data_IF_659288141692
#
_entry.id   IF_659288141692
#
_cell.length_a   1.000
_cell.length_b   1.000
_cell.length_c   1.000
_cell.angle_alpha   90.00
_cell.angle_beta   90.00
_cell.angle_gamma   90.00
#
_symmetry.space_group_name_H-M   'P 1'
#
loop_
_entity.id
_entity.type
_entity.pdbx_description
1 polymer ?
#
# COMPACT_ATOMS: atom_id res chain seq x y z
N UNK A 1 -45.68 15.78 -42.37
CA UNK A 1 -44.78 16.65 -41.82
C UNK A 1 -44.08 16.02 -40.42
N UNK A 2 -43.23 14.98 -40.84
CA UNK A 2 -42.09 15.20 -39.87
C UNK A 2 -41.73 14.49 -39.15
N UNK A 3 -40.97 13.45 -39.19
CA UNK A 3 -40.82 12.42 -37.67
C UNK A 3 -40.27 13.44 -36.61
N UNK A 4 -40.94 12.77 -35.21
CA UNK A 4 -39.63 12.31 -34.40
C UNK A 4 -39.92 12.20 -33.10
N UNK A 5 -39.52 10.87 -32.28
CA UNK A 5 -39.24 10.06 -31.76
C UNK A 5 -37.50 9.70 -31.82
N UNK A 6 -36.46 10.12 -30.77
CA UNK A 6 -36.49 9.36 -29.56
C UNK A 6 -36.61 10.28 -28.07
N UNK A 7 -37.14 9.81 -27.35
CA UNK A 7 -37.18 8.52 -26.29
C UNK A 7 -35.21 7.71 -26.07
N UNK A 8 -35.09 8.45 -24.61
CA UNK A 8 -34.19 7.67 -24.09
C UNK A 8 -32.65 7.81 -24.62
N UNK A 9 -31.72 9.15 -24.28
CA UNK A 9 -30.64 8.82 -24.83
C UNK A 9 -29.62 10.13 -23.97
N UNK A 10 -30.01 9.97 -22.12
CA UNK A 10 -28.97 10.69 -21.55
C UNK A 10 -28.47 9.92 -20.17
N UNK A 11 -28.29 8.18 -20.49
CA UNK A 11 -28.25 7.43 -19.47
C UNK A 11 -26.97 6.14 -19.76
N UNK A 12 -25.89 6.80 -20.29
CA UNK A 12 -24.80 6.40 -20.42
C UNK A 12 -23.37 7.30 -20.57
N UNK A 13 -22.77 7.74 -19.17
CA UNK A 13 -21.74 8.68 -18.49
C UNK A 13 -21.58 8.28 -16.99
N UNK A 14 -21.80 7.47 -16.66
CA UNK A 14 -21.78 6.72 -15.40
C UNK A 14 -20.74 6.09 -15.16
N UNK A 15 -20.04 5.46 -16.33
CA UNK A 15 -19.28 4.25 -16.73
C UNK A 15 -17.39 4.29 -16.16
N UNK A 16 -17.20 4.05 -14.78
CA UNK A 16 -16.27 3.51 -14.63
C UNK A 16 -15.23 4.24 -14.33
N UNK A 17 -15.28 4.76 -13.34
CA UNK A 17 -13.63 4.73 -12.27
C UNK A 17 -13.75 3.91 -11.49
N UNK A 18 -13.57 2.65 -12.19
CA UNK A 18 -13.65 1.60 -11.41
C UNK A 18 -12.12 1.51 -10.95
N UNK A 19 -11.80 1.69 -9.65
CA UNK A 19 -10.61 1.10 -9.21
C UNK A 19 -9.56 0.18 -9.66
N UNK A 20 -8.70 1.24 -10.50
CA UNK A 20 -7.65 -0.22 -11.44
C UNK A 20 -7.16 -0.97 -10.48
N UNK A 21 -7.67 -2.40 -10.84
CA UNK A 21 -7.22 -3.96 -10.01
C UNK A 21 -5.85 -3.42 -9.07
N UNK A 22 -5.19 -3.18 -8.29
CA UNK A 22 -4.23 -3.35 -7.89
C UNK A 22 -3.31 -4.47 -7.55
N UNK A 23 -2.02 -4.51 -8.57
CA UNK A 23 -1.40 -5.63 -9.01
C UNK A 23 -1.10 -6.52 -7.79
N UNK A 24 -1.98 -7.81 -7.46
CA UNK A 24 -1.58 -9.10 -6.19
C UNK A 24 0.19 -9.11 -6.38
N UNK A 25 0.66 -8.84 -5.51
CA UNK A 25 2.23 -9.60 -4.85
C UNK A 25 1.82 -10.41 -3.57
N UNK A 26 2.95 -11.23 -3.20
CA UNK A 26 3.47 -11.52 -2.58
C UNK A 26 4.60 -11.37 -1.66
N UNK A 27 4.61 -11.37 -0.44
CA UNK A 27 5.69 -10.65 1.07
C UNK A 27 6.81 -12.17 0.40
N UNK A 28 7.80 -11.62 -0.20
CA UNK A 28 8.98 -12.46 -0.31
C UNK A 28 9.54 -12.40 1.08
N UNK A 29 10.11 -11.33 2.25
CA UNK A 29 10.47 -10.83 3.00
C UNK A 29 9.95 -10.50 4.04
N UNK A 30 10.22 -10.88 5.38
CA UNK A 30 8.97 -10.05 6.58
C UNK A 30 10.18 -8.77 6.90
N UNK A 31 9.33 -7.34 6.43
CA UNK A 31 9.13 -6.25 6.75
C UNK A 31 8.14 -5.95 7.44
N UNK A 32 8.14 -4.26 7.92
CA UNK A 32 7.09 -3.26 8.16
C UNK A 32 7.28 -2.63 7.28
N UNK A 33 5.81 -1.98 7.72
CA UNK A 33 4.97 -0.91 6.57
C UNK A 33 4.44 -0.83 7.34
N UNK A 34 3.85 0.97 6.95
CA UNK A 34 3.32 2.37 7.70
C UNK A 34 2.60 3.04 6.72
N UNK A 35 1.26 3.83 7.91
CA UNK A 35 0.11 4.12 6.99
C UNK A 35 1.17 5.58 6.21
N UNK A 36 1.85 6.50 7.15
CA UNK A 36 2.60 7.14 6.67
C UNK A 36 4.05 6.93 6.01
N UNK A 37 4.31 7.88 5.25
CA UNK A 37 5.66 7.09 4.28
C UNK A 37 7.01 7.95 5.67
N UNK A 38 6.65 8.79 5.89
CA UNK A 38 7.26 9.63 6.86
C UNK A 38 7.67 8.84 8.03
N UNK A 39 6.67 7.97 8.38
CA UNK A 39 7.35 7.15 9.78
C UNK A 39 8.23 5.93 9.56
N UNK A 40 7.82 5.80 7.53
CA UNK A 40 8.92 4.44 7.25
C UNK A 40 10.08 5.01 6.97
N UNK A 41 10.33 6.25 6.61
CA UNK A 41 11.62 6.87 6.58
C UNK A 41 12.17 7.55 8.32
N UNK A 42 11.16 7.64 8.74
CA UNK A 42 12.06 7.99 10.09
C UNK A 42 12.99 6.45 10.87
N UNK A 43 11.74 5.08 10.83
CA UNK A 43 12.69 3.74 10.90
C UNK A 43 13.72 3.78 10.08
N UNK A 44 13.89 3.99 9.02
CA UNK A 44 14.80 3.41 7.86
C UNK A 44 15.98 4.79 8.24
N UNK A 45 15.92 6.06 8.70
CA UNK A 45 16.98 6.71 9.15
C UNK A 45 17.55 6.26 10.19
N UNK A 46 17.03 6.05 11.27
CA UNK A 46 17.23 5.28 12.72
C UNK A 46 18.80 3.84 12.01
N UNK A 47 17.80 3.23 11.58
CA UNK A 47 18.80 2.17 10.95
C UNK A 47 20.01 2.48 10.54
N UNK A 48 19.81 2.99 9.68
CA UNK A 48 21.14 3.76 9.23
C UNK A 48 21.87 4.52 9.34
N UNK A 49 21.46 5.22 10.75
CA UNK A 49 22.23 5.76 11.83
C UNK A 49 23.13 4.66 12.86
N UNK A 50 22.54 3.79 12.67
CA UNK A 50 22.90 2.81 13.59
C UNK A 50 21.66 2.99 15.41
N UNK A 51 20.77 3.45 14.92
CA UNK A 51 20.18 3.96 16.32
C UNK A 51 19.58 2.72 16.41
N UNK A 52 20.01 1.52 17.24
CA UNK A 52 19.07 -0.06 17.24
C UNK A 52 18.42 0.40 18.40
N UNK A 53 18.05 1.57 19.53
CA UNK A 53 17.47 1.63 20.69
C UNK A 53 16.35 2.61 20.06
N UNK A 54 16.34 3.67 19.69
CA UNK A 54 15.41 4.58 18.74
C UNK A 54 14.81 3.89 17.88
N UNK A 55 15.08 2.80 17.23
CA UNK A 55 14.48 2.45 15.96
C UNK A 55 13.12 1.34 16.59
N UNK A 56 13.80 0.83 17.78
CA UNK A 56 12.94 -0.44 18.31
C UNK A 56 11.70 0.28 19.42
N UNK A 57 12.27 1.37 19.51
CA UNK A 57 11.17 2.22 20.29
C UNK A 57 10.10 3.02 19.84
N UNK A 58 10.50 3.36 18.06
CA UNK A 58 9.36 4.13 17.63
C UNK A 58 8.42 2.85 16.84
N UNK A 59 9.45 2.14 16.37
CA UNK A 59 8.67 0.75 16.09
C UNK A 59 7.76 0.33 16.96
N UNK A 60 7.82 -0.18 17.87
CA UNK A 60 7.43 -0.99 19.21
C UNK A 60 5.97 0.49 19.26
N UNK A 61 5.97 1.88 19.30
CA UNK A 61 5.29 2.88 19.53
C UNK A 61 4.18 2.61 18.18
N UNK A 62 4.95 2.48 17.07
CA UNK A 62 3.87 2.63 15.98
C UNK A 62 3.36 1.31 15.55
N UNK A 63 3.67 0.13 16.11
CA UNK A 63 2.92 -1.22 15.79
C UNK A 63 1.64 -0.93 16.96
N UNK A 64 1.81 -0.62 18.42
CA UNK A 64 1.14 -0.52 19.27
C UNK A 64 -0.32 0.72 19.04
N UNK A 65 0.06 1.64 17.63
CA UNK A 65 -0.61 2.39 17.94
C UNK A 65 -1.30 2.04 16.28
N UNK A 66 -1.20 0.73 16.04
CA UNK A 66 -1.36 0.58 14.66
C UNK A 66 -1.10 1.34 13.52
N UNK A 67 -0.05 2.49 13.30
CA UNK A 67 0.11 3.44 12.67
C UNK A 67 1.38 2.29 11.54
N UNK A 68 1.63 1.02 12.15
CA UNK A 68 2.57 0.18 11.42
C UNK A 68 2.25 -1.36 11.68
N UNK A 69 2.49 -1.88 10.73
CA UNK A 69 1.75 -3.38 10.82
C UNK A 69 3.29 -4.22 10.67
N UNK A 70 3.21 -5.24 10.94
CA UNK A 70 4.36 -6.32 10.54
C UNK A 70 3.53 -7.05 8.94
N UNK A 71 4.58 -7.34 8.18
CA UNK A 71 4.36 -8.61 7.10
C UNK A 71 5.15 -9.58 7.72
N UNK A 72 3.90 -10.77 6.89
CA UNK A 72 4.69 -12.21 7.26
C UNK A 72 4.91 -12.67 5.63
N UNK A 73 6.48 -13.20 5.54
CA UNK A 73 6.63 -13.90 4.28
C UNK A 73 5.44 -14.63 3.97
N UNK A 74 5.00 -14.76 2.71
CA UNK A 74 4.12 -15.40 2.06
C UNK A 74 2.51 -14.72 2.02
N UNK A 75 2.48 -13.69 2.71
CA UNK A 75 1.09 -12.85 2.74
C UNK A 75 0.94 -12.60 1.34
N UNK A 76 -0.10 -12.73 1.04
CA UNK A 76 -0.74 -11.36 0.05
C UNK A 76 -0.97 -10.77 -0.07
N UNK A 77 -0.54 -9.66 -0.80
CA UNK A 77 -0.81 -8.04 -0.64
C UNK A 77 -1.57 -7.38 -1.97
N UNK A 78 -2.01 -6.34 -1.98
CA UNK A 78 -2.16 -5.62 -3.09
C UNK A 78 -0.81 -4.52 -3.50
N UNK A 79 -0.44 -3.81 -3.89
CA UNK A 79 0.36 -2.69 -4.75
C UNK A 79 -0.59 -2.28 -4.92
N UNK A 80 -1.20 -0.82 -4.19
CA UNK A 80 -1.95 0.24 -4.62
C UNK A 80 -0.97 1.38 -5.15
N UNK A 81 0.34 1.52 -4.65
CA UNK A 81 1.03 2.48 -5.23
C UNK A 81 2.63 2.32 -4.80
N UNK A 82 3.65 3.33 -5.82
CA UNK A 82 4.72 3.08 -5.44
C UNK A 82 5.94 4.14 -5.82
N UNK A 83 6.60 4.34 -4.71
CA UNK A 83 7.97 5.20 -5.30
C UNK A 83 9.27 4.29 -5.71
N UNK A 84 10.38 4.93 -5.76
CA UNK A 84 11.45 4.53 -6.43
C UNK A 84 12.14 3.44 -5.11
N UNK A 85 11.88 3.76 -4.10
CA UNK A 85 11.97 2.61 -2.74
C UNK A 85 11.11 2.07 -1.86
N UNK A 86 9.95 2.15 -2.33
CA UNK A 86 8.60 2.04 -1.17
C UNK A 86 8.01 1.72 -2.01
N UNK A 87 6.77 0.74 -1.70
CA UNK A 87 5.38 0.10 -1.97
C UNK A 87 4.44 0.49 -1.21
N UNK A 88 3.16 0.98 -1.56
CA UNK A 88 2.33 1.52 -0.32
C UNK A 88 1.06 -0.70 -0.47
N UNK A 89 1.30 -1.11 0.19
CA UNK A 89 1.10 -2.47 0.02
C UNK A 89 -0.25 -2.49 1.17
N UNK A 90 -1.50 -2.70 0.82
CA UNK A 90 -2.40 -3.02 1.58
C UNK A 90 -2.57 -4.76 1.48
N UNK A 91 -3.39 -5.30 2.95
CA UNK A 91 -3.72 -6.97 2.44
C UNK A 91 -4.55 -7.17 1.47
N UNK A 92 -4.71 -8.07 0.74
CA UNK A 92 -4.98 -8.82 0.13
C UNK A 92 -6.58 -8.88 0.03
N UNK A 93 -7.13 -9.41 1.50
CA UNK A 93 -7.87 -9.59 1.54
C UNK A 93 -8.54 -8.47 2.85
N UNK A 94 -9.81 -7.50 1.96
CA UNK A 94 -10.57 -6.30 2.64
C UNK A 94 -10.06 -5.15 2.01
N UNK A 95 -10.38 -4.06 3.04
CA UNK A 95 -10.75 -2.87 2.51
C UNK A 95 -9.47 -2.11 3.52
N UNK A 96 -8.46 -2.72 3.91
CA UNK A 96 -7.51 -1.48 4.99
C UNK A 96 -6.66 -0.92 4.16
N UNK A 97 -6.28 0.10 4.71
CA UNK A 97 -5.53 1.71 3.86
C UNK A 97 -4.30 0.51 3.66
N UNK A 98 -3.46 0.70 2.77
CA UNK A 98 -2.25 0.54 2.49
C UNK A 98 -1.34 1.16 3.80
N UNK A 99 -0.04 0.29 3.35
CA UNK A 99 1.18 0.57 4.41
C UNK A 99 2.17 0.50 3.47
N UNK A 100 3.05 1.58 3.78
CA UNK A 100 4.35 2.06 3.10
C UNK A 100 5.54 1.11 3.53
N UNK A 101 5.76 0.46 2.68
CA UNK A 101 6.67 -0.94 3.00
C UNK A 101 7.79 -0.71 1.74
N UNK A 102 9.24 -0.94 2.53
CA UNK A 102 10.17 -1.47 1.54
C UNK A 102 10.12 -2.26 0.19
N UNK A 103 9.99 -2.32 -1.04
CA UNK A 103 10.55 -3.06 -1.90
C UNK A 103 10.65 -3.82 -2.03
N UNK A 104 11.93 -4.03 -1.06
CA UNK A 104 12.74 -5.27 -0.95
C UNK A 104 11.90 -6.37 -0.23
N UNK A 105 10.24 -5.81 0.54
CA UNK A 105 9.61 -6.90 0.69
C UNK A 105 8.90 -7.53 0.07
N UNK A 106 8.89 -7.11 -1.28
CA UNK A 106 7.69 -8.12 -2.84
C UNK A 106 9.18 -8.45 -4.00
N UNK A 107 10.20 -7.56 -3.56
CA UNK A 107 11.11 -7.90 -4.67
C UNK A 107 11.72 -8.73 -4.49
N UNK A 108 12.74 -9.49 -5.64
CA UNK A 108 14.34 -10.27 -5.13
C UNK A 108 15.18 -9.36 -5.61
N UNK A 109 16.25 -9.31 -4.33
CA UNK A 109 17.65 -9.03 -4.58
C UNK A 109 18.19 -9.52 -5.96
N UNK A 110 18.55 -8.17 -6.45
CA UNK A 110 19.06 -8.62 -7.72
C UNK A 110 20.61 -9.23 -7.41
#
# INVERSE_FOLDING_TARGET
>A
MRLALPALAALVLAATALPRPARAETILQGRFGCHSQEVTDRLFKLVMAGDESGFGQLLKGSLASGECRNWAPGEEVRLEDRTMSYGCLAPAAGQERCYWTPLSAIEKPN
#
